data_IF_699887640938
#
_entry.id   IF_699887640938
#
_cell.length_a   1.000
_cell.length_b   1.000
_cell.length_c   1.000
_cell.angle_alpha   90.00
_cell.angle_beta   90.00
_cell.angle_gamma   90.00
#
_symmetry.space_group_name_H-M   'P 1'
#
loop_
_entity.id
_entity.type
_entity.pdbx_description
1 polymer ?
#
# COMPACT_ATOMS: atom_id res chain seq x y z
N UNK A 1 22.25 -29.20 2.80
CA UNK A 1 21.17 -28.53 1.55
C UNK A 1 20.82 -27.23 2.13
N UNK A 2 21.94 -26.14 1.58
CA UNK A 2 21.51 -24.60 2.16
C UNK A 2 20.47 -23.89 1.67
N UNK A 3 20.03 -23.69 2.86
CA UNK A 3 18.56 -23.01 3.05
C UNK A 3 18.62 -21.46 2.86
N UNK A 4 20.08 -21.20 2.24
CA UNK A 4 20.23 -19.54 2.04
C UNK A 4 19.31 -18.67 1.94
N UNK A 5 18.73 -18.03 3.15
CA UNK A 5 17.62 -16.47 3.17
C UNK A 5 18.51 -15.67 2.84
N UNK A 6 18.43 -15.54 1.75
CA UNK A 6 18.72 -14.26 1.46
C UNK A 6 17.93 -13.21 1.64
N UNK A 7 18.13 -12.43 2.73
CA UNK A 7 17.43 -11.47 3.27
C UNK A 7 17.62 -10.60 1.33
N UNK A 8 16.29 -10.08 0.49
CA UNK A 8 16.73 -9.35 -0.39
C UNK A 8 17.25 -7.96 -0.26
N UNK A 9 18.48 -7.53 -0.80
CA UNK A 9 19.29 -6.31 -0.83
C UNK A 9 18.59 -5.19 -1.30
N UNK A 10 17.65 -5.04 -1.37
CA UNK A 10 16.38 -4.33 -2.15
C UNK A 10 16.58 -2.74 -0.76
N UNK A 11 18.32 -2.11 -1.29
CA UNK A 11 18.58 -1.01 -0.71
C UNK A 11 17.77 0.17 -2.41
N UNK A 12 17.59 1.19 -1.48
CA UNK A 12 17.18 1.93 -2.21
C UNK A 12 15.82 2.28 -2.74
N UNK A 13 15.18 3.32 -3.51
CA UNK A 13 14.06 3.49 -4.06
C UNK A 13 14.45 3.19 -5.23
N UNK A 14 13.63 2.43 -6.07
CA UNK A 14 13.15 2.08 -6.80
C UNK A 14 11.65 2.18 -7.85
N UNK A 15 12.02 2.94 -8.93
CA UNK A 15 11.10 3.30 -9.98
C UNK A 15 10.94 2.11 -10.72
N UNK A 16 9.38 1.38 -11.52
CA UNK A 16 9.13 0.82 -12.40
C UNK A 16 8.19 0.98 -13.20
N UNK A 17 8.27 1.47 -14.56
CA UNK A 17 7.42 1.70 -15.24
C UNK A 17 6.83 0.37 -15.72
N UNK A 18 5.01 0.62 -15.84
CA UNK A 18 4.38 -0.32 -16.53
C UNK A 18 4.69 -2.20 -16.00
N UNK A 19 4.50 -1.81 -14.23
CA UNK A 19 4.08 -3.56 -14.08
C UNK A 19 3.22 -4.57 -14.60
N UNK A 20 2.39 -3.00 -14.67
CA UNK A 20 0.83 -3.27 -15.55
C UNK A 20 1.37 -2.16 -16.73
N UNK A 21 0.27 -2.41 -17.88
CA UNK A 21 0.45 -1.03 -18.70
C UNK A 21 -0.29 0.22 -17.88
N UNK A 22 0.12 0.96 -18.12
CA UNK A 22 -0.67 2.34 -17.37
C UNK A 22 -0.20 2.61 -15.97
N UNK A 23 0.16 1.75 -15.21
CA UNK A 23 0.40 1.42 -14.04
C UNK A 23 1.90 0.79 -13.61
N UNK A 24 2.69 2.32 -12.95
CA UNK A 24 3.99 2.62 -12.36
C UNK A 24 4.01 1.94 -10.90
N UNK A 25 4.82 1.39 -10.79
CA UNK A 25 5.35 1.13 -8.97
C UNK A 25 6.93 2.42 -8.67
N UNK A 26 6.45 2.74 -7.73
CA UNK A 26 7.15 3.78 -7.05
C UNK A 26 7.84 2.66 -5.60
N UNK A 27 8.83 1.77 -5.21
CA UNK A 27 9.22 1.16 -4.01
C UNK A 27 9.93 2.76 -3.31
N UNK A 28 9.93 2.94 -2.19
CA UNK A 28 10.75 3.56 -1.61
C UNK A 28 10.87 2.67 0.16
N UNK A 29 11.92 2.62 0.22
CA UNK A 29 11.83 2.08 2.21
C UNK A 29 10.78 0.95 2.47
N UNK A 30 10.79 -0.33 1.62
CA UNK A 30 10.10 -1.52 1.48
C UNK A 30 8.81 -1.20 1.23
N UNK A 31 7.84 0.17 1.10
CA UNK A 31 6.81 0.68 0.83
C UNK A 31 6.56 0.49 -0.59
N UNK A 32 5.71 0.28 -1.03
CA UNK A 32 5.29 0.84 -2.19
C UNK A 32 4.15 1.87 -2.69
N UNK A 33 3.89 3.08 -3.22
CA UNK A 33 2.68 3.85 -3.91
C UNK A 33 2.86 3.62 -5.77
N UNK A 34 2.06 3.99 -6.13
CA UNK A 34 1.70 3.41 -7.19
C UNK A 34 1.06 4.94 -8.04
N UNK A 35 1.69 5.02 -9.36
CA UNK A 35 1.14 5.68 -10.63
C UNK A 35 -0.05 5.25 -11.26
N UNK A 36 -0.99 5.79 -11.38
CA UNK A 36 -2.04 5.03 -12.27
C UNK A 36 -2.37 6.08 -14.10
N UNK A 37 -1.57 6.01 -15.04
CA UNK A 37 -1.87 6.85 -15.77
C UNK A 37 -2.73 6.71 -16.68
N UNK A 38 -3.86 7.32 -17.19
CA UNK A 38 -4.79 7.60 -18.59
C UNK A 38 -4.89 8.83 -19.46
N UNK A 39 -5.80 9.20 -20.09
CA UNK A 39 -5.77 9.95 -21.07
C UNK A 39 -6.53 11.81 -20.09
N UNK A 40 -6.98 11.51 -18.86
CA UNK A 40 -7.41 12.23 -17.96
C UNK A 40 -6.33 12.87 -16.80
N UNK A 41 -5.09 12.03 -16.75
CA UNK A 41 -4.00 12.52 -16.14
C UNK A 41 -3.44 11.50 -15.13
N UNK A 42 -3.34 11.51 -14.03
CA UNK A 42 -2.22 10.44 -12.89
C UNK A 42 -3.33 10.41 -11.40
N UNK A 43 -3.72 9.43 -11.01
CA UNK A 43 -4.04 8.84 -9.77
C UNK A 43 -2.60 8.23 -9.21
N UNK A 44 -2.49 8.86 -8.12
CA UNK A 44 -1.59 8.72 -7.05
C UNK A 44 -2.21 7.40 -5.89
N UNK A 45 -2.02 6.52 -6.13
CA UNK A 45 -2.18 5.16 -4.80
C UNK A 45 -1.15 5.22 -3.82
N UNK A 46 -2.01 5.31 -2.06
CA UNK A 46 -0.70 5.74 -0.98
C UNK A 46 0.45 6.59 -1.46
N UNK A 47 1.16 6.95 -0.67
CA UNK A 47 2.02 7.92 -0.58
C UNK A 47 3.20 7.50 0.49
N UNK A 48 3.77 6.63 0.51
CA UNK A 48 4.84 5.89 1.06
C UNK A 48 5.18 6.92 2.53
N UNK A 49 6.62 7.53 2.29
CA UNK A 49 6.64 8.09 3.50
C UNK A 49 6.93 9.80 3.07
N UNK A 50 7.53 10.76 4.04
CA UNK A 50 7.52 12.33 3.50
C UNK A 50 8.84 12.29 2.65
N UNK A 51 10.10 11.52 2.77
CA UNK A 51 10.98 11.45 2.04
C UNK A 51 10.88 11.01 0.55
N UNK A 52 9.69 10.49 0.10
CA UNK A 52 9.06 9.96 -1.08
C UNK A 52 9.08 10.91 -1.83
N UNK A 53 8.57 11.88 -1.52
CA UNK A 53 8.42 13.42 -1.81
C UNK A 53 8.95 13.52 -3.43
N UNK A 54 10.76 13.89 -2.94
CA UNK A 54 11.47 13.79 -3.92
C UNK A 54 11.40 12.50 -5.61
N UNK A 55 11.05 11.59 -4.80
CA UNK A 55 11.01 10.06 -5.88
C UNK A 55 10.01 10.04 -6.99
N UNK A 56 8.72 10.93 -6.34
CA UNK A 56 7.27 10.82 -6.85
C UNK A 56 7.35 12.04 -8.20
N UNK A 57 8.07 13.03 -7.66
CA UNK A 57 8.21 14.05 -8.73
C UNK A 57 9.74 13.53 -9.67
N UNK A 58 10.55 12.87 -9.14
CA UNK A 58 10.75 12.14 -10.44
C UNK A 58 10.16 10.94 -11.34
N UNK A 59 9.89 10.44 -10.85
CA UNK A 59 8.68 9.21 -11.37
C UNK A 59 7.72 9.96 -12.08
N UNK A 60 6.88 10.38 -11.85
CA UNK A 60 5.59 11.33 -12.78
C UNK A 60 6.80 12.15 -14.15
N UNK A 61 7.88 12.61 -14.05
CA UNK A 61 8.46 12.94 -14.87
C UNK A 61 8.92 11.92 -15.86
N UNK A 62 9.41 11.29 -15.30
CA UNK A 62 9.74 9.40 -15.91
C UNK A 62 8.44 9.08 -16.59
N UNK A 63 7.37 9.16 -16.63
CA UNK A 63 6.48 8.56 -16.76
C UNK A 63 5.84 9.73 -18.61
N UNK A 64 6.58 10.70 -18.44
CA UNK A 64 6.23 11.79 -18.91
C UNK A 64 5.08 12.60 -18.97
N UNK A 65 5.12 12.78 -17.28
CA UNK A 65 3.49 13.73 -16.96
C UNK A 65 4.17 15.16 -16.16
N UNK A 66 3.34 15.46 -15.43
CA UNK A 66 4.04 16.99 -14.88
C UNK A 66 2.86 16.99 -13.55
N UNK A 67 3.66 17.59 -12.32
CA UNK A 67 2.37 17.44 -11.05
C UNK A 67 1.10 18.28 -11.29
N UNK A 68 0.92 18.75 -12.16
CA UNK A 68 -0.32 19.41 -12.88
C UNK A 68 -0.87 18.62 -12.96
N UNK A 69 -0.62 17.34 -13.29
CA UNK A 69 -1.60 16.04 -14.47
C UNK A 69 -1.82 14.96 -12.88
N UNK A 70 -1.47 15.18 -12.20
CA UNK A 70 -2.35 14.97 -10.90
C UNK A 70 -3.37 15.16 -10.67
N UNK A 71 -4.45 13.94 -10.40
CA UNK A 71 -6.00 14.40 -10.01
C UNK A 71 -6.33 13.87 -8.53
N UNK A 72 -5.60 13.12 -8.44
CA UNK A 72 -5.84 12.70 -7.24
C UNK A 72 -4.69 11.91 -6.38
N UNK A 73 -4.90 12.54 -4.91
CA UNK A 73 -4.47 11.06 -4.35
C UNK A 73 -5.24 9.76 -3.57
N UNK A 74 -5.16 8.83 -3.69
CA UNK A 74 -5.99 7.36 -3.10
C UNK A 74 -5.31 6.52 -2.08
N UNK A 75 -6.07 6.66 -1.04
CA UNK A 75 -5.27 6.13 -0.11
C UNK A 75 -6.15 4.37 0.43
N UNK A 76 -5.14 3.49 0.34
CA UNK A 76 -5.93 2.01 0.57
C UNK A 76 -6.12 2.00 1.76
N UNK A 77 -5.41 2.70 2.78
CA UNK A 77 -5.52 2.55 4.28
C UNK A 77 -4.51 4.26 4.75
N UNK A 78 -4.82 4.54 5.76
CA UNK A 78 -4.32 5.95 6.22
C UNK A 78 -3.22 5.19 7.57
N UNK A 79 -2.38 4.28 7.58
CA UNK A 79 -1.52 3.91 8.36
C UNK A 79 -0.20 5.23 8.06
N UNK A 80 0.84 5.37 8.59
CA UNK A 80 1.70 6.79 8.48
C UNK A 80 3.00 6.03 7.38
N UNK A 81 2.83 5.40 7.14
CA UNK A 81 3.89 4.21 6.04
C UNK A 81 2.77 4.32 4.74
N UNK A 82 1.65 4.57 4.28
CA UNK A 82 0.62 5.23 3.59
C UNK A 82 0.45 6.40 3.31
N UNK A 83 0.47 6.90 4.16
CA UNK A 83 0.28 8.38 4.50
C UNK A 83 1.36 9.57 4.04
N UNK A 84 2.27 9.30 4.12
CA UNK A 84 3.96 9.76 4.26
C UNK A 84 3.96 11.33 3.44
N UNK A 85 3.65 11.50 2.05
CA UNK A 85 3.75 12.64 1.16
C UNK A 85 1.93 13.39 0.88
N UNK A 86 0.84 12.67 1.65
CA UNK A 86 0.29 12.71 1.10
C UNK A 86 -0.93 14.36 1.39
N UNK A 87 -0.47 15.13 2.93
CA UNK A 87 -0.19 16.02 3.30
C UNK A 87 -0.18 17.23 2.42
N UNK A 88 1.38 16.99 1.80
CA UNK A 88 2.39 17.94 1.04
C UNK A 88 1.56 17.18 -0.42
N UNK A 89 0.76 16.59 -0.82
CA UNK A 89 0.78 16.74 -2.29
C UNK A 89 -0.92 17.31 -1.92
N UNK A 90 -1.85 17.05 -1.79
CA UNK A 90 -3.07 17.58 -0.95
C UNK A 90 -2.68 19.18 -0.82
N UNK A 91 -1.50 19.72 -0.33
CA UNK A 91 -1.01 20.94 -0.14
C UNK A 91 -0.40 21.83 -1.32
N UNK A 92 0.06 21.44 -2.04
CA UNK A 92 1.20 22.01 -3.05
C UNK A 92 0.38 21.31 -4.64
N UNK A 93 -0.20 20.36 -4.55
CA UNK A 93 -0.99 19.96 -6.26
C UNK A 93 -2.59 20.65 -6.32
N UNK A 94 -3.04 20.70 -5.17
CA UNK A 94 -4.60 21.02 -5.06
C UNK A 94 -5.03 20.26 -4.97
N UNK A 95 -5.11 18.69 -5.07
CA UNK A 95 -5.72 17.82 -5.32
C UNK A 95 -6.32 17.13 -4.22
N UNK A 96 -7.51 16.41 -4.09
CA UNK A 96 -8.25 15.57 -3.38
C UNK A 96 -7.79 14.04 -2.98
N UNK A 97 -7.61 14.00 -1.87
CA UNK A 97 -6.82 12.89 -0.94
C UNK A 97 -7.83 12.12 -0.56
N UNK A 98 -8.32 10.73 -1.19
CA UNK A 98 -9.20 9.89 -1.20
C UNK A 98 -9.32 8.85 -0.06
N UNK A 99 -9.74 8.52 0.43
CA UNK A 99 -10.30 7.00 1.28
C UNK A 99 -11.48 7.01 2.05
N UNK A 100 -11.38 5.67 2.37
CA UNK A 100 -12.92 5.22 3.55
C UNK A 100 -13.27 6.22 4.41
N UNK A 101 -14.64 6.35 4.99
CA UNK A 101 -14.66 7.07 5.63
C UNK A 101 -13.87 6.51 7.36
N UNK A 102 -13.82 5.47 7.30
CA UNK A 102 -12.94 4.75 8.77
C UNK A 102 -11.95 5.17 8.80
N UNK A 103 -11.12 5.62 7.61
CA UNK A 103 -9.94 6.64 8.03
C UNK A 103 -9.60 7.84 8.22
N UNK A 104 -10.34 8.12 8.26
CA UNK A 104 -10.59 9.49 8.81
C UNK A 104 -9.76 10.17 9.64
N UNK A 105 -9.97 9.24 10.86
CA UNK A 105 -9.29 9.18 12.59
C UNK A 105 -7.53 8.77 12.00
N UNK A 106 -7.84 7.62 11.59
CA UNK A 106 -6.09 7.75 11.17
C UNK A 106 -5.43 8.66 10.45
N UNK A 107 -5.85 9.05 9.50
CA UNK A 107 -5.55 10.03 8.40
C UNK A 107 -4.92 11.33 9.38
N UNK A 108 -5.94 11.10 9.92
CA UNK A 108 -5.63 12.96 10.99
C UNK A 108 -4.85 12.72 12.05
N UNK A 109 -4.37 11.39 12.62
CA UNK A 109 -3.83 10.83 13.65
C UNK A 109 -2.80 9.86 13.12
N UNK A 110 -1.78 10.08 12.33
CA UNK A 110 -1.08 8.63 11.37
C UNK A 110 -0.89 7.60 12.92
N UNK A 111 -0.23 7.69 13.55
CA UNK A 111 0.22 6.80 14.87
C UNK A 111 -0.74 6.22 15.75
N UNK A 112 -2.02 6.72 15.56
CA UNK A 112 -3.02 6.21 16.85
C UNK A 112 -4.10 4.99 15.96
N UNK A 113 -3.77 4.07 15.69
CA UNK A 113 -4.56 2.52 14.96
C UNK A 113 -4.29 1.49 15.91
N UNK A 114 -5.48 0.95 15.53
CA UNK A 114 -5.50 -0.62 16.19
C UNK A 114 -4.82 -1.65 15.82
N UNK A 115 -4.31 -2.27 16.29
CA UNK A 115 -3.25 -3.63 16.44
C UNK A 115 -3.47 -4.71 17.49
N UNK A 116 -3.43 -5.28 17.08
CA UNK A 116 -3.57 -6.74 18.02
C UNK A 116 -2.23 -7.32 19.14
N UNK A 117 -1.13 -6.90 18.60
CA UNK A 117 -0.02 -7.10 19.22
C UNK A 117 0.66 -6.20 19.22
N UNK A 118 1.76 -6.13 20.44
CA UNK A 118 2.61 -5.44 21.19
C UNK A 118 3.74 -4.97 19.78
N UNK A 119 3.91 -4.06 19.40
CA UNK A 119 5.08 -4.00 18.47
C UNK A 119 7.06 -4.07 18.68
N UNK A 120 7.02 -3.65 20.38
CA UNK A 120 7.63 -4.29 21.18
C UNK A 120 8.22 -5.85 20.94
N UNK A 121 7.48 -6.46 20.77
CA UNK A 121 7.95 -7.84 20.74
C UNK A 121 8.66 -8.28 19.44
N UNK A 122 8.15 -7.26 18.12
CA UNK A 122 8.82 -7.90 16.84
C UNK A 122 9.83 -7.99 16.61
N UNK A 123 10.22 -6.74 16.94
CA UNK A 123 12.43 -6.85 16.80
C UNK A 123 13.13 -8.24 17.40
N UNK A 124 12.39 -8.23 18.65
CA UNK A 124 13.11 -9.59 19.37
C UNK A 124 13.17 -10.60 19.24
N UNK A 125 11.97 -10.34 18.30
CA UNK A 125 11.67 -12.32 17.71
C UNK A 125 11.69 -12.34 16.14
N UNK A 126 11.87 -11.34 15.59
CA UNK A 126 12.29 -11.47 14.17
C UNK A 126 13.41 -10.14 13.99
N UNK A 127 14.48 -10.23 14.73
CA UNK A 127 15.66 -9.56 14.60
C UNK A 127 16.64 -8.99 12.61
N UNK A 128 16.26 -10.03 12.23
CA UNK A 128 16.06 -9.50 10.91
C UNK A 128 14.85 -8.29 9.70
N UNK A 129 13.90 -7.85 10.78
CA UNK A 129 12.94 -6.84 10.69
C UNK A 129 13.99 -5.40 10.86
N UNK A 130 15.22 -5.85 12.00
CA UNK A 130 15.15 -4.32 12.43
C UNK A 130 15.94 -3.25 11.11
N UNK A 131 16.99 -3.55 10.16
CA UNK A 131 17.37 -3.08 8.97
C UNK A 131 16.16 -2.48 8.27
N UNK A 132 15.07 -2.84 8.35
CA UNK A 132 13.54 -2.64 7.66
C UNK A 132 13.23 -0.82 8.08
N UNK A 133 12.92 -1.53 9.57
CA UNK A 133 12.36 -0.79 10.13
C UNK A 133 13.46 0.71 10.41
N UNK A 134 14.52 0.66 10.19
CA UNK A 134 15.66 1.78 10.38
C UNK A 134 15.77 2.26 8.58
N UNK A 135 15.43 1.72 7.89
CA UNK A 135 15.06 2.42 6.70
C UNK A 135 13.78 3.26 6.94
N UNK A 136 12.84 2.76 7.03
CA UNK A 136 11.42 3.34 7.20
C UNK A 136 11.65 4.88 8.41
N UNK A 137 12.18 4.59 9.24
CA UNK A 137 12.91 5.54 9.97
C UNK A 137 13.38 6.45 9.16
N UNK A 138 14.47 6.51 8.15
CA UNK A 138 15.46 7.44 8.06
C UNK A 138 14.47 7.80 6.43
N UNK A 139 13.40 6.87 6.30
CA UNK A 139 12.77 7.57 5.24
C UNK A 139 11.31 8.58 5.20
N UNK A 140 11.78 9.42 6.99
CA UNK A 140 10.90 10.15 7.84
C UNK A 140 9.33 9.08 8.56
N UNK A 141 9.39 8.17 8.64
CA UNK A 141 8.35 6.96 9.23
C UNK A 141 8.11 7.54 10.75
N UNK A 142 8.47 8.52 11.20
CA UNK A 142 8.97 9.03 12.76
C UNK A 142 7.98 10.64 12.52
N UNK A 143 7.77 11.06 11.41
CA UNK A 143 7.64 12.61 11.07
C UNK A 143 6.78 12.67 10.05
N UNK A 144 5.17 11.72 9.58
CA UNK A 144 4.24 11.64 9.15
C UNK A 144 3.32 12.62 9.56
N UNK A 145 2.79 13.74 8.66
CA UNK A 145 1.88 14.76 9.13
C UNK A 145 0.83 14.27 8.80
N UNK A 146 -0.48 14.52 9.80
CA UNK A 146 -1.88 13.78 9.47
C UNK A 146 -2.56 14.99 8.08
N UNK A 147 -3.65 14.38 7.37
CA UNK A 147 -4.40 14.60 6.15
C UNK A 147 -6.02 15.13 7.18
N UNK A 148 -6.55 16.12 6.70
CA UNK A 148 -8.04 16.00 7.00
C UNK A 148 -8.58 16.52 5.96
N UNK A 149 -9.79 16.96 5.80
CA UNK A 149 -10.83 17.41 4.57
C UNK A 149 -10.46 15.96 3.27
N UNK A 150 -10.88 14.73 4.06
CA UNK A 150 -10.34 13.41 3.26
C UNK A 150 -12.28 13.78 2.42
N UNK A 151 -11.60 13.59 0.95
CA UNK A 151 -12.81 13.24 0.16
C UNK A 151 -13.05 11.30 0.50
N UNK A 152 -14.39 11.20 0.45
CA UNK A 152 -14.89 9.64 0.57
C UNK A 152 -15.53 8.80 -0.14
N UNK A 153 -15.45 7.31 -0.06
CA UNK A 153 -15.90 6.52 -0.82
C UNK A 153 -16.37 5.41 -0.27
N UNK A 154 -17.33 4.46 -0.93
CA UNK A 154 -17.46 3.82 -0.05
C UNK A 154 -17.23 2.39 -0.94
N UNK A 155 -17.17 1.29 -0.44
CA UNK A 155 -17.59 -0.42 -0.58
C UNK A 155 -18.55 -0.29 -2.03
N UNK A 156 -17.29 -1.32 -3.41
CA UNK A 156 -17.80 -0.99 -4.21
C UNK A 156 -18.05 0.01 -5.43
N UNK A 157 -17.75 1.37 -4.76
CA UNK A 157 -17.52 2.67 -5.96
C UNK A 157 -16.62 2.69 -7.23
N UNK A 158 -17.15 2.92 -7.96
CA UNK A 158 -16.31 3.81 -9.34
C UNK A 158 -15.49 4.76 -9.44
N UNK A 159 -14.36 4.90 -8.96
CA UNK A 159 -14.17 6.31 -8.82
C UNK A 159 -14.03 6.82 -10.05
N UNK A 160 -14.11 7.95 -9.79
CA UNK A 160 -14.03 8.72 -11.12
C UNK A 160 -12.54 9.45 -10.82
N UNK A 161 -11.57 9.00 -10.82
CA UNK A 161 -10.10 9.57 -10.96
C UNK A 161 -9.46 8.84 -12.29
N UNK A 162 -8.45 9.18 -12.56
CA UNK A 162 -7.20 7.93 -14.17
C UNK A 162 -7.23 6.95 -13.46
N UNK A 163 -7.53 5.96 -14.29
CA UNK A 163 -7.77 4.91 -14.15
C UNK A 163 -8.75 3.86 -13.75
N UNK A 164 -9.90 4.73 -13.29
CA UNK A 164 -11.29 4.34 -13.17
C UNK A 164 -10.99 3.31 -11.80
N UNK A 165 -10.85 3.12 -10.92
CA UNK A 165 -10.77 1.51 -9.91
C UNK A 165 -12.12 1.71 -9.58
N UNK A 166 -12.28 0.26 -9.15
CA UNK A 166 -13.55 -0.35 -8.12
C UNK A 166 -12.96 -0.54 -7.35
N UNK A 167 -13.68 0.17 -5.72
CA UNK A 167 -13.13 -0.34 -4.41
C UNK A 167 -13.67 -1.30 -4.04
N UNK A 168 -12.66 -2.14 -3.70
CA UNK A 168 -12.65 -3.79 -3.18
C UNK A 168 -12.61 -3.10 -1.37
N UNK A 169 -13.74 -3.34 -0.20
CA UNK A 169 -13.81 -3.22 0.74
C UNK A 169 -12.80 -4.04 1.71
N UNK A 170 -11.65 -3.92 2.43
CA UNK A 170 -11.08 -5.39 2.54
C UNK A 170 -10.66 -4.97 4.10
N UNK A 171 -11.72 -4.89 5.21
CA UNK A 171 -11.37 -4.42 6.33
C UNK A 171 -10.61 -5.31 6.95
N UNK A 172 -9.82 -5.00 8.38
CA UNK A 172 -9.18 -6.32 9.11
C UNK A 172 -7.99 -5.93 9.08
N UNK A 173 -7.06 -4.90 8.17
CA UNK A 173 -5.78 -4.25 8.35
C UNK A 173 -5.61 -3.07 9.07
N UNK A 174 -6.47 -2.46 8.39
CA UNK A 174 -7.50 -1.12 9.35
C UNK A 174 -8.72 -1.44 9.01
N UNK A 175 -10.06 -0.85 9.79
CA UNK A 175 -11.29 -1.08 9.70
C UNK A 175 -11.74 -0.63 8.48
N UNK A 176 -10.96 0.45 8.01
CA UNK A 176 -11.49 1.32 6.67
C UNK A 176 -10.34 0.63 5.57
N UNK A 177 -9.91 -0.43 5.90
CA UNK A 177 -9.13 -0.52 4.06
C UNK A 177 -9.63 -0.86 2.84
N UNK A 178 -9.51 -0.80 2.00
CA UNK A 178 -9.67 -0.98 0.36
C UNK A 178 -8.74 -1.63 -0.07
N UNK A 179 -8.93 -2.70 -1.16
CA UNK A 179 -8.22 -2.70 -1.96
C UNK A 179 -8.61 -1.49 -3.20
N UNK A 180 -8.09 -1.69 -4.45
CA UNK A 180 -8.19 -0.78 -5.99
C UNK A 180 -8.13 -1.86 -6.91
N UNK A 181 -9.56 -1.60 -7.93
CA UNK A 181 -9.40 -3.40 -8.56
C UNK A 181 -9.28 -2.68 -9.92
N UNK A 182 -8.26 -2.27 -10.75
CA UNK A 182 -8.33 -1.63 -12.23
C UNK A 182 -8.20 -2.61 -13.22
N UNK A 183 -9.81 -3.52 -13.15
CA UNK A 183 -9.76 -4.26 -14.22
C UNK A 183 -9.60 -3.79 -15.68
N UNK A 184 -9.88 -2.53 -15.78
CA UNK A 184 -9.00 -2.77 -17.30
C UNK A 184 -7.51 -2.71 -17.70
N UNK A 185 -6.68 -2.75 -16.78
CA UNK A 185 -5.20 -2.99 -16.58
C UNK A 185 -5.25 -4.88 -15.91
N UNK A 186 -6.02 -5.59 -15.50
CA UNK A 186 -6.45 -7.05 -14.84
C UNK A 186 -5.30 -6.55 -13.30
N UNK A 187 -5.22 -5.79 -12.93
CA UNK A 187 -4.33 -5.26 -12.16
C UNK A 187 -5.41 -5.35 -10.58
N UNK A 188 -5.29 -5.52 -9.40
CA UNK A 188 -5.51 -5.60 -7.90
C UNK A 188 -4.24 -4.62 -7.17
N UNK A 189 -4.57 -3.28 -6.49
CA UNK A 189 -3.63 -2.66 -5.93
C UNK A 189 -4.47 -3.50 -4.33
N UNK A 190 -4.15 -4.07 -3.74
CA UNK A 190 -4.11 -4.45 -2.61
C UNK A 190 -4.06 -3.77 -1.69
N UNK A 191 -3.00 -2.94 -1.68
CA UNK A 191 -2.18 -2.51 -0.21
C UNK A 191 -1.74 -3.19 0.69
N UNK A 192 -1.95 -3.15 2.32
CA UNK A 192 -1.94 -3.95 2.91
C UNK A 192 -3.10 -5.46 3.72
N UNK A 193 -4.60 -5.15 2.81
CA UNK A 193 -4.99 -6.21 2.67
C UNK A 193 -3.89 -7.80 2.61
N UNK A 194 -3.02 -7.91 1.26
CA UNK A 194 -2.17 -8.71 1.11
C UNK A 194 -1.39 -8.82 0.96
N UNK A 195 -0.19 -9.17 1.10
CA UNK A 195 1.41 -8.38 0.79
C UNK A 195 1.95 -9.44 0.37
N UNK A 196 3.24 -9.04 0.00
CA UNK A 196 4.23 -10.08 -0.83
C UNK A 196 5.52 -10.23 0.31
N UNK A 197 5.71 -9.22 0.97
CA UNK A 197 7.07 -9.03 2.17
C UNK A 197 6.03 -8.22 3.54
N UNK A 198 6.39 -8.83 4.69
CA UNK A 198 6.02 -8.53 6.08
C UNK A 198 7.02 -6.95 6.62
N UNK A 199 7.33 -6.38 6.49
CA UNK A 199 8.44 -5.77 6.72
C UNK A 199 8.70 -5.54 8.79
N UNK A 200 7.02 -6.24 9.52
CA UNK A 200 7.65 -6.24 10.79
C UNK A 200 7.92 -7.51 11.53
N UNK A 201 8.20 -8.80 10.01
CA UNK A 201 8.61 -9.92 10.31
C UNK A 201 9.83 -10.44 9.81
N UNK A 202 9.46 -9.67 7.94
CA UNK A 202 10.83 -9.90 7.40
C UNK A 202 10.69 -11.15 6.24
N UNK A 203 8.70 -11.73 6.63
CA UNK A 203 8.48 -12.89 6.05
C UNK A 203 8.25 -12.51 4.36
N UNK A 204 8.46 -13.49 3.38
CA UNK A 204 8.25 -13.39 1.60
C UNK A 204 6.86 -14.22 1.81
N UNK A 205 6.70 -13.85 0.54
CA UNK A 205 5.32 -14.22 -0.34
C UNK A 205 4.02 -14.11 0.22
N UNK A 206 2.69 -14.15 -0.32
CA UNK A 206 1.58 -13.75 -0.25
C UNK A 206 1.10 -14.15 1.13
N UNK A 207 0.54 -12.80 2.08
CA UNK A 207 0.48 -13.06 3.48
C UNK A 207 -0.46 -11.91 4.03
N UNK A 208 -1.42 -11.61 4.95
CA UNK A 208 -1.98 -10.64 5.76
C UNK A 208 -0.55 -10.26 6.79
N UNK A 209 -0.54 -9.01 6.46
CA UNK A 209 0.57 -8.11 7.65
C UNK A 209 0.49 -8.91 9.25
N UNK A 210 1.48 -8.17 9.96
CA UNK A 210 1.28 -9.26 11.41
C UNK A 210 0.74 -8.47 12.21
N UNK A 211 0.10 -8.92 13.73
CA UNK A 211 -0.52 -8.41 14.26
C UNK A 211 0.11 -6.96 15.28
N UNK A 212 1.56 -6.94 14.55
CA UNK A 212 1.93 -5.37 15.20
C UNK A 212 1.13 -4.11 14.62
N UNK A 213 0.94 -4.40 13.07
CA UNK A 213 -0.17 -3.38 12.55
C UNK A 213 -1.62 -3.55 12.04
N UNK A 214 -2.18 -4.94 11.96
CA UNK A 214 -2.99 -5.40 11.89
C UNK A 214 -4.30 -5.06 13.01
N UNK A 215 -5.14 -4.81 13.11
CA UNK A 215 -6.24 -4.20 13.41
C UNK A 215 -7.05 -5.90 13.87
N UNK A 216 -7.85 -6.69 12.98
CA UNK A 216 -7.93 -7.78 13.38
C UNK A 216 -7.61 -8.89 12.20
N UNK A 217 -6.84 -9.41 12.69
CA UNK A 217 -6.04 -10.83 11.71
C UNK A 217 -7.69 -11.59 10.95
N UNK A 218 -8.06 -11.96 12.05
CA UNK A 218 -9.30 -12.80 11.65
C UNK A 218 -9.93 -12.32 10.50
N UNK A 219 -10.69 -11.09 10.97
CA UNK A 219 -11.17 -10.13 9.91
C UNK A 219 -10.78 -10.55 8.46
N UNK A 220 -8.91 -9.64 8.54
CA UNK A 220 -8.92 -9.53 7.55
C UNK A 220 -8.13 -10.94 6.82
N UNK A 221 -7.96 -12.25 6.99
CA UNK A 221 -8.14 -13.30 6.63
C UNK A 221 -9.49 -13.97 5.60
N UNK A 222 -10.45 -13.43 6.08
CA UNK A 222 -12.13 -13.23 6.27
C UNK A 222 -12.53 -12.52 4.69
N UNK A 223 -11.87 -11.37 4.84
CA UNK A 223 -12.18 -10.29 3.51
C UNK A 223 -10.88 -10.65 2.57
N UNK A 224 -10.33 -12.14 2.74
CA UNK A 224 -9.58 -12.30 1.23
C UNK A 224 -10.39 -12.90 0.45
N UNK A 225 -11.83 -13.15 0.49
CA UNK A 225 -12.66 -13.88 -0.46
C UNK A 225 -13.05 -12.74 -1.54
N UNK A 226 -12.75 -11.40 -1.22
CA UNK A 226 -13.58 -9.98 -1.68
C UNK A 226 -12.20 -9.63 -2.58
N UNK A 227 -11.32 -10.55 -2.64
CA UNK A 227 -9.80 -10.07 -3.68
C UNK A 227 -10.04 -11.01 -4.33
N UNK A 228 -10.25 -12.63 -3.92
CA UNK A 228 -10.65 -13.27 -4.58
C UNK A 228 -11.85 -13.23 -5.68
N UNK A 229 -12.46 -12.75 -5.34
CA UNK A 229 -13.50 -12.59 -6.11
C UNK A 229 -13.21 -11.81 -7.23
N UNK A 230 -12.07 -10.53 -7.42
CA UNK A 230 -12.37 -9.85 -8.30
C UNK A 230 -11.23 -10.38 -9.96
N UNK A 231 -11.46 -11.87 -9.39
CA UNK A 231 -9.98 -12.35 -10.72
C UNK A 231 -9.12 -12.18 -11.11
N UNK A 232 -8.34 -10.86 -10.43
CA UNK A 232 -7.54 -10.06 -10.83
C UNK A 232 -6.08 -11.38 -11.03
N UNK A 233 -5.54 -10.90 -12.11
CA UNK A 233 -4.47 -11.53 -12.80
C UNK A 233 -2.86 -11.35 -12.03
N UNK A 234 -2.42 -9.85 -11.98
CA UNK A 234 -1.55 -8.77 -11.44
C UNK A 234 -2.39 -8.59 -9.48
N UNK A 235 -1.45 -9.02 -8.73
CA UNK A 235 -1.65 -8.36 -7.03
C UNK A 235 -0.32 -7.62 -7.50
N UNK A 236 -0.84 -6.02 -6.93
CA UNK A 236 0.12 -4.87 -6.36
C UNK A 236 0.01 -4.70 -4.94
N UNK A 237 1.13 -4.80 -4.36
CA UNK A 237 0.89 -5.00 -2.74
C UNK A 237 1.29 -3.68 -2.48
N UNK A 238 1.20 -3.24 -1.19
CA UNK A 238 1.86 -2.17 -0.27
C UNK A 238 3.43 -2.44 -0.06
N UNK A 239 3.53 -3.67 0.65
CA UNK A 239 5.13 -3.98 0.75
C UNK A 239 5.24 -5.23 -0.50
N UNK A 240 6.03 -5.45 -0.77
CA UNK A 240 6.96 -6.33 -1.17
C UNK A 240 6.83 -6.26 -2.77
N UNK A 241 7.41 -7.34 -3.98
CA UNK A 241 7.23 -7.66 -5.01
C UNK A 241 5.99 -7.65 -5.72
N UNK A 242 5.66 -7.55 -7.00
CA UNK A 242 4.05 -7.75 -8.16
C UNK A 242 3.94 -9.09 -7.91
N UNK A 243 2.75 -9.36 -7.65
CA UNK A 243 2.34 -11.24 -7.97
C UNK A 243 1.52 -11.31 -9.05
N UNK A 244 2.07 -12.20 -9.80
CA UNK A 244 1.52 -12.62 -11.36
C UNK A 244 0.73 -13.62 -11.07
N UNK A 245 0.91 -14.79 -10.32
CA UNK A 245 0.13 -15.97 -10.53
C UNK A 245 -1.37 -16.08 -9.70
N UNK A 246 -1.92 -14.74 -9.71
CA UNK A 246 -3.06 -14.57 -9.92
C UNK A 246 -3.80 -14.17 -8.64
N UNK A 247 -4.84 -13.91 -8.22
CA UNK A 247 -5.61 -13.39 -6.87
C UNK A 247 -5.49 -14.69 -6.14
N UNK A 248 -6.32 -15.33 -6.94
CA UNK A 248 -6.83 -16.88 -6.28
C UNK A 248 -5.27 -17.74 -5.36
N UNK A 249 -4.28 -17.79 -6.23
CA UNK A 249 -2.89 -18.35 -5.62
C UNK A 249 -2.45 -17.65 -4.33
N UNK A 250 -2.85 -16.59 -4.53
CA UNK A 250 -2.16 -15.47 -3.36
C UNK A 250 -2.79 -15.95 -2.58
N UNK A 251 -4.32 -15.87 -2.65
CA UNK A 251 -5.49 -15.71 -0.78
C UNK A 251 -5.43 -17.42 -0.28
N UNK A 252 -4.84 -18.07 -1.00
CA UNK A 252 -4.48 -19.43 -1.07
C UNK A 252 -3.32 -19.47 0.42
N UNK A 253 -1.98 -19.06 -0.66
CA UNK A 253 -1.15 -18.76 0.43
C UNK A 253 -1.25 -18.07 1.27
N UNK A 254 -1.73 -16.71 1.25
CA UNK A 254 -1.91 -16.19 2.49
C UNK A 254 -2.95 -16.52 3.58
N UNK A 255 -3.61 -17.61 3.64
CA UNK A 255 -4.76 -18.12 4.25
C UNK A 255 -4.34 -19.81 4.59
N UNK A 256 -3.07 -20.19 3.82
CA UNK A 256 -1.77 -21.22 4.55
C UNK A 256 -1.08 -20.46 5.16
N UNK A 257 0.21 -19.21 5.17
CA UNK A 257 0.53 -18.94 6.04
C UNK A 257 -0.16 -18.35 7.31
N UNK A 258 -1.48 -17.92 7.26
CA UNK A 258 -2.31 -17.16 8.53
C UNK A 258 -1.82 -16.19 9.32
N UNK A 259 -2.09 -15.88 10.77
CA UNK A 259 -1.81 -14.66 11.25
C UNK A 259 -0.41 -14.71 11.93
N UNK A 260 0.35 -13.84 11.98
CA UNK A 260 1.63 -13.84 12.44
C UNK A 260 1.94 -12.67 13.63
#
# INVERSE_FOLDING_TARGET
MDTGSHAPTEAATRFTRNVVRGVHRLQHAYVNCYLVEDDDGVTVVDTAFPATWKFVLTAITAIGRRPSDVRAVVLTHAHFDHLGFAARAQAEWSVPVLAHPLETYIAAHPYRYAHERSRLVYPVRYPAAIPVIGRMAAAGALNVKGVVGLEHFGAGDALKVPGRPRVVFTPGHTFGHCALHFAAHGALLTGDSLVTFDPYTGKTGPQIVSGAATADSAQALQTLSALEATGARTLLPGHGQPWRAGIREAVRLARVAGPS
#
